data_IF_319395447194
#
_entry.id   IF_319395447194
#
_cell.length_a   1.000
_cell.length_b   1.000
_cell.length_c   1.000
_cell.angle_alpha   90.00
_cell.angle_beta   90.00
_cell.angle_gamma   90.00
#
_symmetry.space_group_name_H-M   'P 1'
#
loop_
_entity.id
_entity.type
_entity.pdbx_description
1 polymer ?
#
# COMPACT_ATOMS: atom_id res chain seq x y z
N UNK A 1 -20.44 -2.80 -12.12
CA UNK A 1 -19.53 -2.01 -11.71
C UNK A 1 -18.99 -1.87 -10.79
N UNK A 2 -17.30 -1.28 -10.34
CA UNK A 2 -16.40 -1.97 -9.55
C UNK A 2 -16.38 -1.17 -8.50
N UNK A 3 -16.52 -1.92 -7.35
CA UNK A 3 -16.47 -0.82 -6.19
C UNK A 3 -15.17 -0.24 -6.24
N UNK A 4 -15.49 0.92 -5.29
CA UNK A 4 -14.23 2.03 -5.59
C UNK A 4 -12.80 1.47 -4.43
N UNK A 5 -13.03 0.72 -3.71
CA UNK A 5 -12.23 0.23 -2.90
C UNK A 5 -11.81 -1.14 -3.25
N UNK A 6 -12.43 -1.81 -4.40
CA UNK A 6 -11.91 -3.01 -5.29
C UNK A 6 -10.83 -2.63 -6.09
N UNK A 7 -11.30 -1.43 -7.12
CA UNK A 7 -10.61 -1.34 -7.77
C UNK A 7 -8.98 -0.85 -7.44
N UNK A 8 -9.44 0.51 -6.52
CA UNK A 8 -8.35 0.92 -6.07
C UNK A 8 -7.35 0.05 -5.48
N UNK A 9 -7.70 -1.13 -4.60
CA UNK A 9 -6.34 -1.69 -4.22
C UNK A 9 -5.66 -2.62 -5.09
N UNK A 10 -6.59 -3.24 -5.92
CA UNK A 10 -6.15 -3.86 -7.28
C UNK A 10 -4.85 -3.22 -8.18
N UNK A 11 -5.66 -1.83 -8.24
CA UNK A 11 -4.58 -0.49 -8.77
C UNK A 11 -3.25 -0.61 -8.12
N UNK A 12 -3.13 -0.37 -7.32
CA UNK A 12 -1.64 -0.28 -5.83
C UNK A 12 -1.46 -1.78 -6.19
N UNK A 13 -1.88 -2.93 -6.03
CA UNK A 13 -1.09 -4.14 -6.15
C UNK A 13 -0.45 -4.44 -7.36
N UNK A 14 -1.14 -3.87 -7.70
CA UNK A 14 -0.36 -4.03 -9.56
C UNK A 14 0.63 -3.16 -9.72
N UNK A 15 0.64 -1.57 -9.42
CA UNK A 15 1.94 -0.64 -9.45
C UNK A 15 2.76 -1.17 -8.52
N UNK A 16 2.83 -1.60 -7.26
CA UNK A 16 3.84 -2.57 -6.50
C UNK A 16 4.62 -3.49 -7.21
N UNK A 17 3.90 -4.14 -7.91
CA UNK A 17 4.11 -5.32 -8.22
C UNK A 17 5.10 -5.15 -9.57
N UNK A 18 4.68 -3.98 -10.12
CA UNK A 18 5.47 -3.37 -11.56
C UNK A 18 6.66 -2.47 -10.84
N UNK A 19 6.69 -2.37 -10.14
CA UNK A 19 7.43 -1.01 -9.22
C UNK A 19 9.11 -1.57 -8.90
N UNK A 20 9.83 -1.40 -9.87
CA UNK A 20 11.27 -1.72 -10.41
C UNK A 20 12.22 -1.50 -8.77
N UNK A 21 11.81 -0.29 -8.13
CA UNK A 21 12.64 0.32 -7.31
C UNK A 21 12.16 -0.62 -5.79
N UNK A 22 10.75 -1.13 -5.67
CA UNK A 22 10.71 -2.00 -4.35
C UNK A 22 11.52 -3.30 -4.65
N UNK A 23 11.01 -3.79 -6.25
CA UNK A 23 11.53 -5.17 -6.42
C UNK A 23 13.06 -5.36 -6.38
N UNK A 24 13.79 -4.15 -6.32
CA UNK A 24 15.55 -3.92 -5.95
C UNK A 24 15.65 -4.24 -4.35
N UNK A 25 14.49 -3.22 -3.90
CA UNK A 25 14.52 -3.79 -2.16
C UNK A 25 14.35 -5.04 -1.72
N UNK A 26 12.93 -5.40 -2.15
CA UNK A 26 12.63 -7.27 -1.88
C UNK A 26 13.23 -8.51 -2.16
N UNK A 27 14.04 -7.63 -3.70
CA UNK A 27 15.02 -8.92 -4.06
C UNK A 27 13.88 -9.81 -5.27
N UNK A 28 12.41 -9.34 -5.61
CA UNK A 28 11.37 -9.54 -5.90
C UNK A 28 10.21 -9.32 -5.58
N UNK A 29 9.10 -9.75 -6.29
CA UNK A 29 7.80 -9.23 -6.89
C UNK A 29 6.84 -9.57 -5.73
N UNK A 30 7.50 -9.74 -4.33
CA UNK A 30 7.11 -10.35 -3.18
C UNK A 30 5.81 -9.37 -2.77
N UNK A 31 4.70 -9.00 -3.56
CA UNK A 31 3.78 -8.34 -2.76
C UNK A 31 2.67 -9.04 -2.36
N UNK A 32 2.11 -8.72 -1.72
CA UNK A 32 0.97 -10.41 -1.33
C UNK A 32 -0.63 -9.34 -1.14
N UNK A 33 -1.70 -9.73 -1.44
CA UNK A 33 -2.98 -9.50 -0.40
C UNK A 33 -3.34 -10.10 0.26
N UNK A 34 -2.68 -12.00 -0.05
CA UNK A 34 -2.88 -12.64 1.41
C UNK A 34 -1.81 -13.67 1.27
N UNK A 35 -0.51 -13.11 2.10
CA UNK A 35 0.81 -14.09 1.93
C UNK A 35 0.44 -15.40 2.24
N UNK A 36 1.52 -16.36 1.48
CA UNK A 36 1.54 -17.29 1.25
C UNK A 36 2.36 -17.85 3.07
N UNK A 37 1.83 -19.28 2.78
CA UNK A 37 2.04 -20.02 4.77
C UNK A 37 3.13 -19.36 4.91
N UNK A 38 4.55 -19.77 4.38
CA UNK A 38 5.50 -19.49 4.41
C UNK A 38 6.23 -18.10 3.59
N UNK A 39 6.19 -17.61 3.60
CA UNK A 39 6.30 -16.13 2.91
C UNK A 39 7.80 -16.08 3.06
N UNK A 40 8.61 -15.69 1.77
CA UNK A 40 9.72 -15.29 2.11
C UNK A 40 9.92 -14.01 2.48
N UNK A 41 11.17 -13.80 3.19
CA UNK A 41 11.31 -12.17 3.88
C UNK A 41 12.29 -11.80 3.04
N UNK A 42 12.25 -9.92 2.68
CA UNK A 42 11.30 -9.47 2.77
C UNK A 42 10.25 -9.76 2.32
N UNK A 43 8.91 -9.65 2.52
CA UNK A 43 7.62 -8.73 1.75
C UNK A 43 6.63 -7.94 2.03
N UNK A 44 5.86 -7.66 1.31
CA UNK A 44 4.81 -6.26 1.40
C UNK A 44 3.64 -7.12 1.57
N UNK A 45 2.64 -6.97 1.99
CA UNK A 45 1.56 -7.59 2.48
C UNK A 45 0.77 -5.96 2.02
N UNK A 46 -0.90 -5.96 1.62
CA UNK A 46 -1.84 -4.65 1.38
C UNK A 46 -2.64 -5.36 2.55
N UNK A 47 -2.50 -4.52 3.57
CA UNK A 47 -3.46 -4.51 4.80
C UNK A 47 -4.72 -3.87 5.10
N UNK A 48 -5.43 -3.59 6.19
CA UNK A 48 -6.58 -3.14 6.58
C UNK A 48 -6.38 -1.67 5.39
N UNK A 49 -8.20 -1.78 5.69
CA UNK A 49 -8.51 -0.65 4.88
C UNK A 49 -9.76 -0.10 5.27
N UNK A 50 -9.99 1.48 5.17
CA UNK A 50 -11.50 1.96 6.00
C UNK A 50 -11.55 2.77 4.69
N UNK A 51 -13.04 3.14 4.27
CA UNK A 51 -13.80 3.69 3.40
C UNK A 51 -15.00 4.24 3.89
N UNK A 52 -14.74 5.85 3.69
CA UNK A 52 -15.29 6.95 4.20
C UNK A 52 -16.00 7.55 2.62
N UNK A 53 -17.65 7.96 3.33
CA UNK A 53 -17.71 9.01 2.09
C UNK A 53 -17.54 10.61 2.72
N UNK A 54 -17.25 11.04 1.42
CA UNK A 54 -16.33 12.45 1.44
C UNK A 54 -16.98 13.23 0.68
N UNK A 55 -18.14 12.84 0.19
CA UNK A 55 -18.47 13.68 -0.70
C UNK A 55 -19.17 15.13 -0.95
N UNK A 56 -19.65 15.60 0.35
CA UNK A 56 -20.10 16.99 0.88
C UNK A 56 -21.01 17.41 0.00
N UNK A 57 -20.76 18.33 -1.08
CA UNK A 57 -22.47 19.07 -1.23
C UNK A 57 -22.37 18.43 -2.65
N UNK A 58 -23.10 17.07 -2.96
CA UNK A 58 -23.62 17.02 -3.97
C UNK A 58 -22.58 16.18 -4.95
N UNK A 59 -21.04 15.99 -4.34
CA UNK A 59 -20.87 14.85 -5.31
C UNK A 59 -20.68 13.57 -4.65
N UNK A 60 -19.97 12.42 -5.03
CA UNK A 60 -19.73 11.17 -4.75
C UNK A 60 -18.37 10.63 -4.64
N UNK A 61 -17.87 11.46 -3.80
CA UNK A 61 -16.36 11.42 -3.64
C UNK A 61 -16.20 10.45 -2.50
N UNK A 62 -15.25 9.44 -2.63
CA UNK A 62 -14.90 8.80 -1.50
C UNK A 62 -13.28 8.87 -0.69
N UNK A 63 -13.35 8.76 0.45
CA UNK A 63 -12.14 9.04 1.18
C UNK A 63 -11.30 7.88 1.48
N UNK A 64 -10.72 7.23 1.06
CA UNK A 64 -9.80 5.33 1.19
C UNK A 64 -8.23 5.86 2.44
N UNK A 65 -8.21 4.85 3.65
CA UNK A 65 -7.53 4.91 4.72
C UNK A 65 -6.58 3.78 4.57
N UNK A 66 -5.37 3.72 3.85
CA UNK A 66 -4.96 2.26 3.38
C UNK A 66 -3.85 2.44 4.21
N UNK A 67 -3.64 0.83 4.39
CA UNK A 67 -2.45 0.74 5.03
C UNK A 67 -1.48 -0.86 4.73
N UNK A 68 -0.66 -0.71 4.36
CA UNK A 68 0.67 -1.60 3.98
C UNK A 68 1.33 -1.82 4.94
N UNK A 69 2.03 -3.20 5.05
CA UNK A 69 2.80 -3.86 5.70
C UNK A 69 4.03 -4.28 5.29
N UNK A 70 5.14 -4.40 5.59
CA UNK A 70 6.67 -4.78 5.00
C UNK A 70 7.04 -5.11 6.17
N UNK A 71 7.87 -6.79 5.72
CA UNK A 71 7.99 -7.73 7.23
C UNK A 71 9.91 -8.11 6.39
N UNK A 72 10.55 -7.88 7.16
CA UNK A 72 12.01 -8.04 7.52
C UNK A 72 12.23 -8.67 8.38
N UNK A 73 13.47 -9.79 7.92
CA UNK A 73 14.61 -10.34 9.09
C UNK A 73 15.82 -10.57 9.13
N UNK A 74 16.32 -9.16 8.48
CA UNK A 74 17.43 -8.78 8.10
C UNK A 74 18.25 -8.89 9.29
N UNK A 75 17.84 -8.94 10.31
CA UNK A 75 18.54 -8.47 11.69
C UNK A 75 18.97 -6.94 12.09
N UNK A 76 17.86 -5.65 11.90
CA UNK A 76 18.01 -4.37 11.82
C UNK A 76 16.95 -3.92 10.93
N UNK A 77 16.75 -2.44 11.65
CA UNK A 77 15.39 -1.43 10.94
C UNK A 77 16.46 -0.92 9.64
N UNK A 78 17.29 -0.99 8.96
CA UNK A 78 17.35 -0.63 7.67
C UNK A 78 16.31 -1.28 6.95
N UNK A 79 16.46 -2.60 6.67
CA UNK A 79 15.94 -3.22 5.77
C UNK A 79 14.13 -2.99 5.56
N UNK A 80 13.53 -2.91 6.56
CA UNK A 80 12.17 -1.98 6.90
C UNK A 80 12.23 -0.49 6.49
N UNK A 81 13.08 0.03 6.68
CA UNK A 81 13.10 1.40 6.59
C UNK A 81 13.35 1.51 4.79
N UNK A 82 14.36 0.61 4.39
CA UNK A 82 14.18 0.83 3.02
C UNK A 82 12.93 0.63 2.37
N UNK A 83 12.10 0.20 2.43
CA UNK A 83 10.88 -1.19 2.06
C UNK A 83 9.74 0.10 1.94
N UNK A 84 10.19 0.83 2.98
CA UNK A 84 9.22 1.78 3.42
C UNK A 84 9.50 3.04 2.24
N UNK A 85 10.30 3.31 2.43
CA UNK A 85 11.05 4.14 1.68
C UNK A 85 10.49 4.30 -0.10
N UNK A 86 10.51 2.66 -0.58
CA UNK A 86 10.78 2.44 -1.74
C UNK A 86 8.84 2.66 -1.97
N UNK A 87 8.09 2.15 -0.67
CA UNK A 87 7.06 1.97 -1.54
C UNK A 87 5.95 3.57 -1.06
N UNK A 88 6.55 4.65 -0.29
CA UNK A 88 6.58 5.66 -0.43
C UNK A 88 7.24 6.31 -2.02
N UNK A 89 8.05 5.88 -2.31
CA UNK A 89 8.44 6.34 -3.68
C UNK A 89 7.26 6.00 -4.83
N UNK A 90 6.67 4.37 -4.44
CA UNK A 90 6.28 4.42 -6.14
C UNK A 90 4.83 4.40 -5.90
N UNK A 91 3.99 5.19 -4.45
CA UNK A 91 2.33 5.31 -4.60
C UNK A 91 2.44 6.55 -4.26
N UNK A 92 3.10 7.40 -3.47
CA UNK A 92 2.98 8.77 -3.25
C UNK A 92 2.79 9.74 -4.33
N UNK A 93 1.38 10.31 -4.61
CA UNK A 93 1.17 10.94 -5.55
C UNK A 93 1.12 10.49 -6.88
N UNK A 94 1.11 9.23 -7.02
CA UNK A 94 1.36 8.29 -8.37
C UNK A 94 -0.46 8.31 -8.94
N UNK A 95 -0.16 8.75 -9.99
CA UNK A 95 -1.58 8.63 -10.97
C UNK A 95 -2.10 7.24 -11.49
N UNK A 96 -2.44 6.55 -10.53
CA UNK A 96 -3.26 5.15 -10.72
C UNK A 96 -4.41 5.02 -11.62
N UNK A 97 -4.37 4.62 -12.21
CA UNK A 97 -5.71 4.13 -13.17
C UNK A 97 -6.46 3.50 -12.72
N UNK A 98 -7.86 3.59 -12.46
CA UNK A 98 -9.32 2.88 -11.73
C UNK A 98 -10.13 2.30 -12.54
N UNK A 99 -10.39 1.02 -11.85
CA UNK A 99 -11.48 0.24 -12.84
C UNK A 99 -12.80 1.08 -12.47
N UNK A 100 -13.33 2.07 -13.65
CA UNK A 100 -14.86 2.43 -13.52
C UNK A 100 -15.01 3.55 -12.44
N UNK A 101 -13.85 4.00 -12.04
CA UNK A 101 -13.06 5.05 -10.88
C UNK A 101 -12.39 6.21 -11.19
N UNK A 102 -12.48 7.08 -10.50
CA UNK A 102 -10.96 7.75 -10.59
C UNK A 102 -10.21 8.16 -9.86
N UNK A 103 -9.07 7.95 -9.45
CA UNK A 103 -8.24 8.54 -8.58
C UNK A 103 -8.39 10.33 -8.46
N UNK A 104 -8.83 10.53 -7.40
CA UNK A 104 -8.44 12.04 -7.56
C UNK A 104 -7.33 12.50 -7.13
N UNK A 105 -6.41 11.94 -5.81
CA UNK A 105 -5.24 11.81 -5.44
C UNK A 105 -5.43 10.81 -4.23
N UNK A 106 -3.84 10.62 -3.98
CA UNK A 106 -3.20 9.07 -2.94
C UNK A 106 -2.05 9.86 -2.63
N UNK A 107 -1.86 9.72 -1.42
CA UNK A 107 -0.97 10.75 -0.70
C UNK A 107 -0.74 9.97 0.67
N UNK A 108 0.92 10.00 0.93
CA UNK A 108 1.45 9.37 2.06
C UNK A 108 0.70 10.20 3.41
N UNK A 109 0.82 9.03 4.60
CA UNK A 109 0.26 9.82 5.84
C UNK A 109 1.32 9.63 6.61
N UNK A 110 1.88 8.31 6.97
CA UNK A 110 2.66 7.99 8.33
C UNK A 110 3.29 6.31 7.85
N UNK A 111 4.18 6.69 8.43
CA UNK A 111 4.91 5.57 8.46
C UNK A 111 5.48 5.08 9.42
N UNK A 112 5.18 3.82 10.15
CA UNK A 112 6.49 3.42 11.62
C UNK A 112 6.79 2.31 11.40
N UNK A 113 7.97 2.19 12.07
CA UNK A 113 9.02 0.71 12.16
C UNK A 113 9.27 0.33 13.29
N UNK A 114 8.67 -0.94 13.34
CA UNK A 114 9.07 -1.23 14.96
C UNK A 114 9.99 -2.81 14.51
N UNK A 115 10.28 -3.36 15.86
CA UNK A 115 10.93 -4.67 15.67
C UNK A 115 9.50 -5.44 16.62
N UNK A 116 9.36 -6.59 15.96
CA UNK A 116 7.89 -7.86 16.78
C UNK A 116 8.58 -8.26 17.81
N UNK A 117 7.16 -8.73 18.57
CA UNK A 117 7.70 -9.60 20.14
C UNK A 117 9.23 -10.67 20.03
N UNK A 118 8.72 -11.18 18.27
CA UNK A 118 9.69 -12.48 18.36
C UNK A 118 11.07 -12.02 18.46
N UNK A 119 11.78 -10.83 18.35
CA UNK A 119 12.48 -10.47 18.59
C UNK A 119 13.79 -10.63 17.18
N UNK A 120 13.07 -10.65 16.44
CA UNK A 120 14.09 -11.03 14.76
C UNK A 120 13.03 -10.66 13.65
N UNK A 121 11.43 -10.09 13.71
CA UNK A 121 11.03 -9.60 12.73
C UNK A 121 10.91 -8.24 13.14
N UNK A 122 10.92 -7.39 11.99
CA UNK A 122 10.76 -6.04 11.67
C UNK A 122 9.81 -5.61 10.93
N UNK A 123 9.43 -4.89 11.22
CA UNK A 123 7.63 -4.79 10.97
C UNK A 123 7.40 -2.85 10.37
N UNK A 124 7.06 -2.14 9.45
CA UNK A 124 6.79 -1.21 8.96
C UNK A 124 5.50 -1.10 8.74
N UNK A 125 4.96 -0.25 9.18
CA UNK A 125 3.25 -0.04 9.03
C UNK A 125 3.87 1.43 7.98
N UNK A 126 2.90 1.59 6.82
CA UNK A 126 3.07 2.46 6.24
C UNK A 126 1.25 2.51 5.54
N UNK A 127 1.04 3.97 5.60
CA UNK A 127 -0.34 4.39 5.66
C UNK A 127 -0.76 5.25 4.37
N UNK A 128 -1.65 5.21 3.49
CA UNK A 128 -1.78 6.47 2.65
C UNK A 128 -3.24 6.60 2.31
N UNK A 129 -3.40 7.98 2.28
CA UNK A 129 -4.60 8.49 1.84
C UNK A 129 -5.32 8.77 0.35
N UNK A 130 -6.44 8.01 0.37
CA UNK A 130 -6.54 8.51 -1.29
C UNK A 130 -7.92 8.82 -1.32
N UNK A 131 -8.25 9.70 -2.25
CA UNK A 131 -9.88 9.84 -2.54
C UNK A 131 -10.22 9.59 -4.01
N UNK A 132 -11.17 9.55 -4.28
CA UNK A 132 -11.66 8.24 -5.49
C UNK A 132 -13.39 9.06 -5.63
N UNK A 133 -13.52 9.29 -6.90
CA UNK A 133 -14.71 9.40 -7.35
C UNK A 133 -15.41 8.75 -8.66
N UNK A 134 -16.66 8.20 -8.76
CA UNK A 134 -16.61 7.58 -9.99
C UNK A 134 -16.25 8.17 -11.10
N UNK A 135 -16.12 7.72 -11.93
CA UNK A 135 -15.52 7.69 -13.53
C UNK A 135 -17.24 7.99 -14.26
N UNK A 136 -17.00 9.33 -15.00
CA UNK A 136 -18.54 9.82 -15.52
C UNK A 136 -18.98 8.66 -17.44
#
# INVERSE_FOLDING_TARGET
>A
MTPSNVALRAAIHTALRDDNGLAAVLGNNRVYDEPPRNATFPYVTLGEARLMDSSGDGGETQEHQLTLHAWSRQGGHREAHMIAGALLQALDDAPLSLQENRLVNLRFSLADIRRENDGKTYHALVRFRAVTEPSA
#
